data_IF_475493318298
#
_entry.id   IF_475493318298
#
_cell.length_a   1.000
_cell.length_b   1.000
_cell.length_c   1.000
_cell.angle_alpha   90.00
_cell.angle_beta   90.00
_cell.angle_gamma   90.00
#
_symmetry.space_group_name_H-M   'P 1'
#
loop_
_entity.id
_entity.type
_entity.pdbx_description
1 polymer ?
#
# COMPACT_ATOMS: atom_id res chain seq x y z
N UNK A 1 16.83 -4.36 11.00
CA UNK A 1 15.65 -3.87 11.74
C UNK A 1 15.37 -3.15 12.72
N UNK A 2 16.36 -3.42 13.90
CA UNK A 2 16.57 -2.97 15.22
C UNK A 2 16.72 -0.93 14.94
N UNK A 3 17.45 -0.46 13.97
CA UNK A 3 17.69 1.05 13.67
C UNK A 3 16.12 1.37 12.52
N UNK A 4 15.77 0.63 12.19
CA UNK A 4 14.62 1.40 11.57
C UNK A 4 13.59 1.33 12.66
N UNK A 5 13.21 0.06 13.28
CA UNK A 5 12.33 0.36 14.84
C UNK A 5 12.60 1.51 15.24
N UNK A 6 13.71 1.66 15.73
CA UNK A 6 14.47 2.46 16.83
C UNK A 6 14.22 4.29 15.97
N UNK A 7 14.38 3.97 15.21
CA UNK A 7 14.21 5.62 13.98
C UNK A 7 12.88 6.14 14.03
N UNK A 8 11.90 5.07 14.41
CA UNK A 8 10.12 5.07 14.00
C UNK A 8 9.91 6.11 15.12
N UNK A 9 8.99 6.77 14.93
CA UNK A 9 8.21 7.91 15.41
C UNK A 9 7.75 7.43 16.98
N UNK A 10 8.51 7.41 18.15
CA UNK A 10 7.64 6.92 19.53
C UNK A 10 8.20 5.80 19.47
N UNK A 11 9.56 4.73 18.68
CA UNK A 11 9.49 3.78 18.54
C UNK A 11 8.54 2.48 17.93
N UNK A 12 9.37 1.18 18.30
CA UNK A 12 8.35 0.41 18.07
C UNK A 12 6.85 0.06 18.86
N UNK A 13 7.27 0.41 20.29
CA UNK A 13 5.79 0.19 20.92
C UNK A 13 4.72 1.05 20.61
N UNK A 14 5.36 2.19 20.31
CA UNK A 14 4.40 3.42 19.87
C UNK A 14 3.82 3.18 18.31
N UNK A 15 4.44 2.34 17.83
CA UNK A 15 4.20 2.16 16.19
C UNK A 15 3.16 1.13 16.26
N UNK A 16 3.28 -0.30 16.71
CA UNK A 16 2.25 -0.96 16.75
C UNK A 16 1.13 -0.50 17.47
N UNK A 17 1.51 0.36 18.24
CA UNK A 17 0.25 1.22 19.17
C UNK A 17 -0.63 2.18 18.22
N UNK A 18 -0.23 2.71 17.52
CA UNK A 18 -0.62 3.99 16.53
C UNK A 18 -1.78 3.33 15.64
N UNK A 19 -3.12 3.82 15.55
CA UNK A 19 -4.05 3.15 14.58
C UNK A 19 -3.19 3.54 13.20
N UNK A 20 -3.58 3.13 11.89
CA UNK A 20 -3.21 2.95 10.49
C UNK A 20 -3.19 4.13 10.36
N UNK A 21 -4.50 4.68 9.85
CA UNK A 21 -5.50 6.20 9.41
C UNK A 21 -4.73 7.02 9.79
N UNK A 22 -4.07 7.37 11.26
CA UNK A 22 -3.38 8.24 11.50
C UNK A 22 -1.50 8.31 11.54
N UNK A 23 -1.27 7.53 11.34
CA UNK A 23 0.26 6.98 11.12
C UNK A 23 0.74 8.04 10.92
N UNK A 24 0.78 8.88 9.56
CA UNK A 24 1.14 9.57 8.49
C UNK A 24 1.13 11.42 9.40
N UNK A 25 -0.08 11.11 10.75
CA UNK A 25 -0.54 12.64 10.93
C UNK A 25 0.71 13.38 11.80
N UNK A 26 1.85 12.89 12.35
CA UNK A 26 2.79 13.68 12.70
C UNK A 26 4.34 14.13 11.86
N UNK A 27 3.56 14.00 10.17
CA UNK A 27 4.27 14.52 9.31
C UNK A 27 3.83 16.46 9.30
N UNK A 28 2.85 16.43 10.01
CA UNK A 28 2.15 17.77 10.30
C UNK A 28 2.16 18.45 11.72
N UNK A 29 2.88 18.22 12.53
CA UNK A 29 3.20 18.37 13.40
C UNK A 29 4.03 19.85 13.67
N UNK A 30 4.14 20.24 14.16
CA UNK A 30 5.39 21.33 14.85
C UNK A 30 5.88 21.41 16.03
N UNK A 31 6.95 21.13 16.06
CA UNK A 31 7.85 20.70 15.02
C UNK A 31 7.33 19.22 14.46
N UNK A 32 7.66 18.86 13.54
CA UNK A 32 7.37 17.22 12.52
C UNK A 32 8.31 16.27 13.80
N UNK A 33 6.97 15.06 13.55
CA UNK A 33 7.41 13.68 14.28
C UNK A 33 7.94 12.86 13.48
N UNK A 34 8.37 13.62 12.25
CA UNK A 34 8.59 12.22 11.14
C UNK A 34 8.64 12.90 10.35
N UNK A 35 10.03 12.77 9.27
CA UNK A 35 10.00 13.74 7.56
C UNK A 35 9.87 13.19 6.26
N UNK A 36 9.83 11.42 6.90
CA UNK A 36 9.41 10.37 5.75
C UNK A 36 8.19 9.37 6.09
N UNK A 37 7.17 9.06 5.33
CA UNK A 37 5.85 8.37 5.73
C UNK A 37 6.12 7.18 4.36
N UNK A 38 5.96 6.14 5.27
CA UNK A 38 5.73 4.89 3.46
C UNK A 38 4.59 4.56 4.02
N UNK A 39 4.03 5.09 2.77
CA UNK A 39 2.25 4.29 2.37
C UNK A 39 2.16 4.75 0.74
N UNK A 40 0.70 3.50 0.45
CA UNK A 40 0.43 4.05 -0.92
C UNK A 40 -0.09 4.88 -1.03
N UNK A 41 -0.53 5.40 -2.54
CA UNK A 41 -1.13 6.46 -2.86
C UNK A 41 -2.53 6.93 -1.85
N UNK A 42 -3.25 6.43 -1.48
CA UNK A 42 -5.06 6.17 -0.75
C UNK A 42 -4.58 6.81 0.33
N UNK A 43 -3.47 7.46 1.59
CA UNK A 43 -3.25 8.14 2.30
C UNK A 43 -3.76 9.23 2.33
N UNK A 44 -3.91 9.86 1.20
CA UNK A 44 -4.40 11.32 0.91
C UNK A 44 -5.76 11.38 1.29
N UNK A 45 -6.23 9.94 1.47
CA UNK A 45 -7.97 9.87 1.96
C UNK A 45 -8.01 9.86 3.42
N UNK A 46 -6.62 9.86 4.32
CA UNK A 46 -6.92 9.34 5.53
C UNK A 46 -6.12 10.57 6.54
N UNK A 47 -6.25 10.24 7.71
CA UNK A 47 -5.79 11.16 8.83
C UNK A 47 -6.09 12.55 8.54
N UNK A 48 -4.60 13.50 8.70
CA UNK A 48 -4.56 14.88 7.92
C UNK A 48 -5.03 15.17 6.57
N UNK A 49 -4.28 13.91 5.97
CA UNK A 49 -3.75 14.70 4.62
C UNK A 49 -5.08 14.93 3.54
N UNK A 50 -6.23 14.80 3.72
CA UNK A 50 -7.76 15.02 3.40
C UNK A 50 -7.29 16.81 3.65
N UNK A 51 -6.67 17.47 4.75
CA UNK A 51 -6.93 19.17 4.81
C UNK A 51 -5.67 19.40 4.49
N UNK A 52 -4.51 18.94 4.12
CA UNK A 52 -3.37 19.10 3.89
C UNK A 52 -3.24 19.71 2.23
N UNK A 53 -2.30 20.72 1.95
CA UNK A 53 -2.46 21.19 0.50
C UNK A 53 -1.19 19.79 -0.29
N UNK A 54 -1.46 19.26 -1.06
CA UNK A 54 -0.43 18.66 -1.92
C UNK A 54 0.34 19.30 -2.80
N UNK A 55 1.51 18.93 -2.42
CA UNK A 55 2.64 19.65 -3.20
C UNK A 55 2.91 20.78 -2.53
N UNK A 56 2.24 21.59 -1.52
CA UNK A 56 2.76 22.62 -0.66
C UNK A 56 3.04 22.25 0.84
N UNK A 57 2.47 21.16 1.27
CA UNK A 57 2.20 20.63 2.56
C UNK A 57 2.90 19.29 3.17
N UNK A 58 2.82 19.10 1.80
CA UNK A 58 3.47 17.08 1.27
C UNK A 58 3.63 17.24 0.40
N UNK A 59 4.74 15.91 0.07
CA UNK A 59 4.71 15.63 -1.49
C UNK A 59 5.35 14.26 -1.40
N UNK A 60 5.52 13.47 -2.25
CA UNK A 60 6.11 11.86 -2.44
C UNK A 60 7.43 11.69 -3.56
N UNK A 61 8.06 10.86 -3.25
CA UNK A 61 8.67 9.87 -4.30
C UNK A 61 8.67 8.22 -4.22
N UNK A 62 9.24 7.79 -5.20
CA UNK A 62 8.98 6.28 -5.33
C UNK A 62 9.84 5.91 -4.48
N UNK A 63 9.86 4.93 -3.44
CA UNK A 63 10.38 3.77 -2.97
C UNK A 63 11.86 3.93 -3.94
N UNK A 64 13.19 3.61 -2.91
CA UNK A 64 14.26 3.49 -3.26
C UNK A 64 14.51 2.30 -4.08
N UNK A 65 14.91 2.37 -5.57
CA UNK A 65 15.51 0.88 -5.65
C UNK A 65 16.91 -0.12 -4.55
N UNK A 66 16.31 -0.72 -4.21
CA UNK A 66 17.06 -1.66 -3.21
C UNK A 66 17.97 -2.21 -4.40
N UNK A 67 17.52 -3.59 -5.56
CA UNK A 67 18.16 -3.95 -5.85
C UNK A 67 17.92 -3.06 -7.93
N UNK A 68 18.81 -3.24 -8.94
CA UNK A 68 18.83 -2.91 -10.00
C UNK A 68 17.84 -3.64 -10.85
N UNK A 69 18.10 -4.89 -10.89
CA UNK A 69 17.10 -6.07 -11.37
C UNK A 69 15.71 -5.44 -11.52
N UNK A 70 15.02 -4.23 -9.98
CA UNK A 70 13.84 -4.44 -10.10
C UNK A 70 13.58 -2.97 -10.16
N UNK A 71 14.24 -2.65 -10.83
CA UNK A 71 14.24 -0.66 -10.78
C UNK A 71 12.99 -0.62 -11.65
N UNK A 72 11.83 0.47 -11.21
CA UNK A 72 11.10 0.61 -11.94
C UNK A 72 9.71 -0.17 -11.50
N UNK A 73 10.03 -1.52 -10.50
CA UNK A 73 9.19 -2.23 -10.14
C UNK A 73 8.08 -1.71 -9.16
N UNK A 74 6.76 -1.91 -9.14
CA UNK A 74 5.80 -1.31 -8.75
C UNK A 74 5.05 -2.01 -7.56
N UNK A 75 5.55 -2.22 -6.63
CA UNK A 75 4.25 -3.13 -5.27
C UNK A 75 3.00 -2.20 -4.99
N UNK A 76 2.15 -3.16 -5.19
CA UNK A 76 0.31 -2.35 -4.89
C UNK A 76 -0.42 -3.61 -4.52
N UNK A 77 -1.60 -2.86 -3.91
CA UNK A 77 -3.01 -3.62 -3.84
C UNK A 77 -3.74 -3.24 -4.71
N UNK A 78 -4.74 -3.83 -4.66
CA UNK A 78 -5.77 -3.79 -5.81
C UNK A 78 -7.36 -4.29 -5.73
N UNK A 79 -8.33 -3.02 -6.05
CA UNK A 79 -9.74 -3.53 -6.16
C UNK A 79 -10.17 -3.46 -6.99
N UNK A 80 -10.51 -5.42 -7.06
CA UNK A 80 -11.28 -6.16 -7.94
C UNK A 80 -12.80 -6.24 -8.04
N UNK A 81 -13.45 -6.38 -8.93
CA UNK A 81 -14.83 -6.57 -9.00
C UNK A 81 -14.90 -8.24 -9.28
N UNK A 82 -15.65 -8.80 -8.46
CA UNK A 82 -16.48 -10.00 -8.69
C UNK A 82 -17.75 -10.11 -9.03
N UNK A 83 -17.82 -10.86 -9.98
CA UNK A 83 -18.93 -11.35 -9.97
C UNK A 83 -19.63 -12.71 -9.81
N UNK A 84 -20.56 -12.74 -8.59
CA UNK A 84 -20.91 -14.11 -8.27
C UNK A 84 -21.63 -14.86 -9.17
N UNK A 85 -22.99 -14.05 -9.75
CA UNK A 85 -23.40 -14.60 -10.67
C UNK A 85 -23.57 -14.27 -12.12
N UNK A 86 -23.88 -15.47 -12.69
CA UNK A 86 -23.01 -15.35 -14.22
C UNK A 86 -24.40 -14.50 -15.03
N UNK A 87 -24.86 -13.95 -15.19
CA UNK A 87 -26.13 -13.47 -16.17
C UNK A 87 -25.28 -12.03 -17.25
N UNK A 88 -26.45 -11.76 -18.64
CA UNK A 88 -26.15 -11.15 -19.64
C UNK A 88 -26.13 -9.62 -18.82
N UNK A 89 -26.74 -9.26 -17.80
CA UNK A 89 -26.82 -8.24 -16.97
C UNK A 89 -25.53 -7.41 -16.09
N UNK A 90 -25.30 -8.74 -15.28
CA UNK A 90 -23.71 -8.77 -14.84
C UNK A 90 -22.61 -8.56 -15.68
N UNK A 91 -22.56 -9.34 -16.84
CA UNK A 91 -21.50 -8.92 -17.96
C UNK A 91 -21.17 -7.34 -18.16
N UNK A 92 -22.48 -6.89 -18.74
CA UNK A 92 -22.60 -5.42 -19.16
C UNK A 92 -22.05 -4.77 -18.16
N UNK A 93 -22.51 -4.79 -16.96
CA UNK A 93 -21.86 -4.01 -15.68
C UNK A 93 -19.99 -3.87 -15.66
N UNK A 94 -19.67 -5.43 -15.64
CA UNK A 94 -18.13 -5.64 -15.45
C UNK A 94 -17.46 -4.76 -16.36
N UNK A 95 -18.54 -4.93 -17.88
CA UNK A 95 -17.58 -4.61 -18.99
C UNK A 95 -17.71 -2.93 -19.06
N UNK A 96 -18.76 -2.40 -18.46
CA UNK A 96 -18.78 -0.89 -18.01
C UNK A 96 -18.00 0.04 -17.55
N UNK A 97 -18.14 -0.94 -16.14
CA UNK A 97 -16.95 -0.63 -14.79
C UNK A 97 -15.21 -0.62 -15.12
N UNK A 98 -14.86 -1.18 -16.56
CA UNK A 98 -13.53 -1.15 -16.85
C UNK A 98 -13.32 -0.69 -17.98
N UNK A 99 -14.35 0.36 -18.72
CA UNK A 99 -14.65 1.52 -19.36
C UNK A 99 -13.33 2.53 -18.69
N UNK A 100 -12.80 3.40 -19.82
CA UNK A 100 -12.08 4.75 -19.14
C UNK A 100 -12.84 5.64 -18.77
N UNK A 101 -14.30 5.64 -19.22
CA UNK A 101 -15.27 6.79 -18.64
C UNK A 101 -15.63 6.62 -17.29
N UNK A 102 -15.98 5.34 -17.01
CA UNK A 102 -16.42 4.66 -15.39
C UNK A 102 -15.00 4.70 -14.88
N UNK A 103 -13.67 4.50 -15.43
CA UNK A 103 -13.01 4.62 -14.68
C UNK A 103 -11.87 6.36 -14.15
N UNK A 104 -12.63 7.09 -15.22
CA UNK A 104 -12.57 8.25 -14.62
C UNK A 104 -13.23 8.69 -13.71
N UNK A 105 -14.79 8.30 -13.55
CA UNK A 105 -15.39 8.50 -12.58
C UNK A 105 -14.60 8.44 -11.14
N UNK A 106 -14.56 7.26 -10.87
CA UNK A 106 -13.36 6.75 -10.01
C UNK A 106 -12.20 7.64 -9.39
N UNK A 107 -11.27 7.60 -10.39
CA UNK A 107 -10.00 8.41 -10.00
C UNK A 107 -9.93 9.83 -9.88
N UNK A 108 -11.44 10.97 -10.60
CA UNK A 108 -11.44 11.57 -10.32
C UNK A 108 -12.26 12.13 -8.53
N UNK A 109 -12.13 11.02 -7.86
CA UNK A 109 -12.88 11.36 -6.58
C UNK A 109 -11.42 11.30 -5.59
N UNK A 110 -10.32 11.33 -6.13
CA UNK A 110 -8.75 10.88 -5.61
C UNK A 110 -8.84 9.63 -4.75
N UNK A 111 -7.46 9.52 -4.22
CA UNK A 111 -7.23 8.37 -3.70
C UNK A 111 -6.89 7.52 -4.36
N UNK A 112 -7.19 6.65 -5.08
CA UNK A 112 -6.97 6.18 -6.36
C UNK A 112 -6.68 5.96 -7.52
N UNK A 113 -6.09 4.74 -8.02
CA UNK A 113 -5.51 4.79 -9.25
C UNK A 113 -6.10 3.87 -9.97
N UNK A 114 -5.88 3.87 -11.32
CA UNK A 114 -6.72 2.92 -12.62
C UNK A 114 -5.81 2.24 -13.51
N UNK A 115 -5.92 0.90 -13.51
CA UNK A 115 -5.42 -0.01 -14.55
C UNK A 115 -5.82 0.19 -15.74
N UNK A 116 -6.76 0.89 -16.08
CA UNK A 116 -7.16 1.62 -17.24
C UNK A 116 -6.39 2.80 -17.48
N UNK A 117 -5.13 2.61 -18.78
CA UNK A 117 -4.62 4.08 -19.11
C UNK A 117 -5.04 4.83 -19.58
N UNK A 118 -5.90 4.97 -20.15
CA UNK A 118 -6.69 5.60 -20.55
C UNK A 118 -7.93 6.35 -19.76
N UNK A 119 -7.93 6.35 -18.74
CA UNK A 119 -8.46 7.03 -17.45
C UNK A 119 -7.47 8.13 -16.68
N UNK A 120 -7.66 9.21 -17.12
CA UNK A 120 -6.82 10.51 -16.92
C UNK A 120 -7.29 11.43 -16.18
N UNK A 121 -8.40 11.36 -15.37
CA UNK A 121 -8.95 12.48 -14.85
C UNK A 121 -9.03 12.90 -13.33
N UNK A 122 -7.63 12.58 -13.08
CA UNK A 122 -6.86 12.59 -11.70
C UNK A 122 -7.56 14.29 -11.08
N UNK A 123 -7.45 14.14 -9.83
CA UNK A 123 -7.57 15.83 -8.76
C UNK A 123 -6.75 16.39 -8.86
N UNK A 124 -5.45 16.43 -8.93
CA UNK A 124 -4.51 16.52 -8.35
C UNK A 124 -2.92 15.96 -8.92
N UNK A 125 -2.44 16.95 -9.19
CA UNK A 125 -0.54 16.72 -9.83
C UNK A 125 0.20 15.26 -8.92
N UNK A 126 -0.18 15.26 -7.63
CA UNK A 126 0.04 14.17 -6.69
C UNK A 126 -0.01 12.61 -7.38
N UNK A 127 -1.39 12.49 -7.67
CA UNK A 127 -2.67 12.18 -8.13
C UNK A 127 -1.81 11.59 -9.62
N UNK A 128 -2.14 12.34 -10.38
CA UNK A 128 -1.54 12.37 -12.06
C UNK A 128 -0.06 11.46 -11.63
N UNK A 129 1.13 12.12 -10.74
CA UNK A 129 2.29 11.38 -11.16
C UNK A 129 2.44 10.35 -10.11
N UNK A 130 1.25 9.80 -9.74
CA UNK A 130 1.23 8.41 -9.08
C UNK A 130 0.94 7.45 -10.14
N UNK A 131 -0.23 8.01 -10.84
CA UNK A 131 -0.60 7.36 -12.18
C UNK A 131 0.31 7.28 -13.23
N UNK A 132 1.46 8.01 -13.34
CA UNK A 132 2.45 7.74 -14.41
C UNK A 132 3.29 6.77 -13.89
N UNK A 133 3.86 6.75 -12.42
CA UNK A 133 4.53 5.70 -11.95
C UNK A 133 4.16 4.51 -11.99
N UNK A 134 2.93 3.97 -11.94
CA UNK A 134 2.10 2.64 -12.46
C UNK A 134 2.05 2.93 -13.97
N UNK A 135 2.07 3.42 -14.88
CA UNK A 135 1.74 3.91 -16.12
C UNK A 135 2.75 2.93 -17.12
N UNK A 136 4.03 3.48 -15.73
CA UNK A 136 5.59 3.23 -16.13
C UNK A 136 5.84 2.32 -16.18
N UNK A 137 5.77 1.61 -15.23
CA UNK A 137 5.74 0.52 -14.51
C UNK A 137 6.51 -0.67 -15.40
N UNK A 138 7.88 -1.20 -14.73
CA UNK A 138 8.35 -2.17 -15.67
C UNK A 138 7.61 -3.99 -15.16
N UNK A 139 7.27 -3.72 -14.21
CA UNK A 139 6.35 -4.67 -13.56
C UNK A 139 5.52 -4.26 -12.49
N UNK A 140 4.15 -5.05 -12.19
CA UNK A 140 3.33 -4.45 -10.95
C UNK A 140 3.19 -5.82 -10.33
N UNK A 141 3.54 -6.08 -9.31
CA UNK A 141 3.71 -7.25 -8.22
C UNK A 141 2.39 -6.59 -7.08
N UNK A 142 1.48 -7.33 -6.51
CA UNK A 142 0.75 -7.57 -5.39
C UNK A 142 1.68 -7.67 -3.99
N UNK A 143 1.28 -6.65 -3.30
CA UNK A 143 1.86 -7.02 -1.97
C UNK A 143 2.09 -8.58 -1.46
N UNK A 144 3.28 -8.65 -1.07
CA UNK A 144 3.39 -10.24 -0.51
C UNK A 144 2.62 -10.61 -0.24
N UNK A 145 1.65 -9.98 0.90
CA UNK A 145 1.10 -10.87 1.94
C UNK A 145 -0.48 -10.71 1.35
N UNK A 146 -1.23 -10.51 0.55
CA UNK A 146 -1.65 -10.37 -0.45
C UNK A 146 -2.24 -11.40 -1.48
N UNK A 147 -0.94 -12.00 -1.10
CA UNK A 147 -0.52 -13.70 -2.14
C UNK A 147 -0.66 -14.48 -1.38
N UNK A 148 -0.13 -14.09 -0.45
CA UNK A 148 0.32 -15.45 0.84
C UNK A 148 -1.11 -16.26 1.01
N UNK A 149 -0.88 -17.92 1.25
CA UNK A 149 -2.47 -18.46 1.71
C UNK A 149 -2.66 -18.02 2.98
N UNK A 150 -3.92 -17.98 3.79
CA UNK A 150 -4.60 -17.43 5.00
C UNK A 150 -3.59 -17.79 6.14
N UNK A 151 -3.42 -19.33 6.19
CA UNK A 151 -2.50 -19.81 7.49
C UNK A 151 -1.06 -18.35 7.34
N UNK A 152 -0.48 -18.62 6.18
CA UNK A 152 0.84 -17.63 6.49
C UNK A 152 0.96 -16.58 6.19
N UNK A 153 -0.27 -15.74 5.99
CA UNK A 153 -0.78 -14.06 5.87
C UNK A 153 -0.59 -14.23 7.51
N UNK A 154 -1.63 -14.71 7.77
CA UNK A 154 -1.96 -14.73 10.00
C UNK A 154 -0.95 -14.60 10.36
N UNK A 155 0.31 -15.79 10.07
CA UNK A 155 1.58 -15.56 10.83
C UNK A 155 2.53 -14.87 10.57
N UNK A 156 2.36 -14.25 8.91
CA UNK A 156 3.10 -13.07 8.74
C UNK A 156 3.27 -11.80 9.84
N UNK A 157 1.48 -11.73 9.75
CA UNK A 157 1.12 -10.36 10.42
C UNK A 157 1.46 -10.52 12.30
N UNK A 158 1.36 -11.31 12.67
CA UNK A 158 1.62 -11.85 14.31
C UNK A 158 2.97 -11.28 14.49
N UNK A 159 3.91 -12.06 13.37
CA UNK A 159 5.89 -11.97 13.59
C UNK A 159 5.82 -10.67 13.52
N UNK A 160 5.19 -10.06 12.45
CA UNK A 160 5.61 -8.45 11.87
C UNK A 160 5.03 -7.67 12.96
N UNK A 161 4.47 -7.65 14.09
CA UNK A 161 4.02 -7.10 15.28
C UNK A 161 5.29 -7.46 16.24
N UNK A 162 5.50 -8.16 16.33
CA UNK A 162 6.02 -8.95 17.33
C UNK A 162 7.50 -8.42 17.03
N UNK A 163 8.17 -8.53 15.88
CA UNK A 163 9.29 -7.79 15.48
C UNK A 163 9.75 -6.43 16.04
N UNK A 164 8.46 -5.72 15.55
CA UNK A 164 8.27 -4.21 16.07
C UNK A 164 8.30 -3.82 16.77
N UNK A 165 7.49 -4.67 17.55
CA UNK A 165 7.67 -4.49 19.47
C UNK A 165 8.68 -4.66 19.94
N UNK A 166 9.73 -5.52 19.38
CA UNK A 166 11.17 -6.38 19.63
C UNK A 166 10.92 -7.09 20.64
N UNK A 167 10.22 -8.02 20.40
CA UNK A 167 9.93 -9.77 21.15
C UNK A 167 10.22 -10.31 20.90
N UNK A 168 10.64 -10.38 19.10
CA UNK A 168 11.23 -11.25 18.69
C UNK A 168 12.50 -10.88 17.86
N UNK A 169 13.28 -11.41 17.21
CA UNK A 169 14.29 -11.43 16.30
C UNK A 169 13.72 -11.51 14.73
N UNK A 170 14.71 -11.39 14.27
CA UNK A 170 14.32 -11.29 12.35
C UNK A 170 14.49 -13.40 12.55
N UNK A 171 15.35 -14.23 12.81
CA UNK A 171 16.08 -15.20 12.67
C UNK A 171 14.56 -16.41 13.30
N UNK A 172 14.42 -15.24 14.57
CA UNK A 172 13.52 -16.00 15.11
C UNK A 172 11.92 -16.35 14.58
N UNK A 173 11.36 -15.17 13.91
CA UNK A 173 10.33 -14.72 13.24
C UNK A 173 10.69 -15.86 11.88
N UNK A 174 11.75 -15.92 11.06
CA UNK A 174 11.98 -16.23 9.75
C UNK A 174 12.06 -18.29 10.15
N UNK A 175 12.48 -18.70 11.23
CA UNK A 175 12.23 -20.02 11.61
C UNK A 175 10.71 -20.31 11.96
N UNK A 176 9.99 -19.34 12.55
CA UNK A 176 8.52 -19.76 12.77
C UNK A 176 7.78 -19.76 11.31
N UNK A 177 7.64 -18.87 10.42
CA UNK A 177 7.26 -18.83 9.12
C UNK A 177 7.74 -19.35 8.52
N UNK A 178 8.79 -20.08 7.92
CA UNK A 178 9.09 -21.02 6.94
C UNK A 178 8.62 -22.77 7.32
N UNK A 179 8.42 -22.70 9.14
CA UNK A 179 7.33 -24.19 9.47
C UNK A 179 6.05 -23.81 9.04
N UNK A 180 5.10 -22.50 9.10
CA UNK A 180 4.02 -22.47 8.39
C UNK A 180 3.93 -22.57 6.80
N UNK A 181 4.87 -22.12 6.35
CA UNK A 181 5.23 -22.00 4.99
C UNK A 181 5.07 -23.61 4.82
N UNK A 182 6.14 -24.45 5.41
CA UNK A 182 5.85 -25.91 4.76
C UNK A 182 4.70 -26.49 4.82
N UNK A 183 4.00 -26.25 5.12
CA UNK A 183 2.18 -27.02 5.83
C UNK A 183 1.53 -26.17 4.47
N UNK A 184 1.65 -24.88 4.22
CA UNK A 184 0.71 -23.72 4.15
C UNK A 184 1.01 -23.95 2.48
N UNK A 185 1.76 -24.28 1.96
CA UNK A 185 2.19 -24.18 0.46
C UNK A 185 2.19 -25.88 -0.01
N UNK A 186 1.93 -26.57 0.60
CA UNK A 186 2.42 -27.84 -0.02
C UNK A 186 0.64 -28.60 -0.45
N UNK A 187 -0.54 -27.19 -0.15
CA UNK A 187 -1.52 -27.77 -0.52
C UNK A 187 -2.41 -27.54 -2.08
#
# INVERSE_FOLDING_TARGET
MNDVVANTFGGGTNAVATKFDVAGDPLFATPPGCELFHQASFITGLGKFPKEKAGTDYNFFPFPAINDQYKNAVEGAGDLFGMFHDTPAAKSLMKYLVTAPAQDIWVKAGGALSANKNATDYPDDISKRSAEILSKATAFVFDASDQMPTAMNAAFWSHAVSLTSGKETVDQALAALQKVADDAYTQ
#
